data_IF_018608281693
#
_entry.id   IF_018608281693
#
_cell.length_a   1.000
_cell.length_b   1.000
_cell.length_c   1.000
_cell.angle_alpha   90.00
_cell.angle_beta   90.00
_cell.angle_gamma   90.00
#
_symmetry.space_group_name_H-M   'P 1'
#
loop_
_entity.id
_entity.type
_entity.pdbx_description
1 polymer ?
#
# COMPACT_ATOMS: atom_id res chain seq x y z
N UNK A 1 0.04 -14.22 11.46
CA UNK A 1 1.42 -13.19 11.73
C UNK A 1 2.88 -13.65 10.90
N UNK A 2 3.50 -12.84 10.08
CA UNK A 2 4.10 -13.20 9.71
C UNK A 2 5.78 -12.68 9.86
N UNK A 3 5.93 -13.04 11.41
CA UNK A 3 6.81 -12.50 11.77
C UNK A 3 7.85 -13.91 13.01
N UNK A 4 8.67 -13.80 13.81
CA UNK A 4 9.63 -14.84 14.15
C UNK A 4 8.78 -15.21 15.39
N UNK A 5 8.67 -16.15 15.44
CA UNK A 5 7.90 -16.96 17.13
C UNK A 5 8.33 -15.91 18.22
N UNK A 6 9.68 -15.98 18.25
CA UNK A 6 10.17 -15.21 19.45
C UNK A 6 9.92 -13.47 19.69
N UNK A 7 9.33 -12.68 18.36
CA UNK A 7 8.82 -11.37 18.41
C UNK A 7 7.62 -11.59 18.02
N UNK A 8 6.33 -12.50 18.20
CA UNK A 8 5.34 -12.49 18.14
C UNK A 8 4.81 -12.15 19.33
N UNK A 9 3.89 -10.86 19.02
CA UNK A 9 2.65 -10.52 20.57
C UNK A 9 1.40 -10.25 20.01
N UNK A 10 0.70 -10.11 20.91
CA UNK A 10 -0.82 -9.68 20.33
C UNK A 10 -0.87 -7.85 20.23
N UNK A 11 -0.02 -7.16 20.74
CA UNK A 11 0.32 -6.08 20.66
C UNK A 11 -1.34 -5.48 21.06
N UNK A 12 -2.10 -4.39 20.47
CA UNK A 12 -3.19 -3.94 21.34
C UNK A 12 -4.83 -3.97 20.21
N UNK A 13 -4.36 -4.28 18.93
CA UNK A 13 -5.75 -4.32 17.87
C UNK A 13 -6.46 -5.33 18.97
N UNK A 14 -6.60 -6.28 19.88
CA UNK A 14 -7.47 -6.74 20.16
C UNK A 14 -8.69 -6.30 20.72
N UNK A 15 -7.87 -5.15 21.70
CA UNK A 15 -8.86 -4.37 22.32
C UNK A 15 -10.10 -3.53 21.56
N UNK A 16 -9.40 -2.87 20.58
CA UNK A 16 -10.67 -2.39 19.76
C UNK A 16 -11.57 -3.46 19.09
N UNK A 17 -11.05 -4.57 18.87
CA UNK A 17 -11.98 -5.65 18.23
C UNK A 17 -13.14 -6.11 19.17
N UNK A 18 -12.45 -6.07 20.47
CA UNK A 18 -13.62 -6.27 21.82
C UNK A 18 -14.03 -5.57 22.40
N UNK A 19 -14.28 -4.14 21.66
CA UNK A 19 -14.75 -3.29 22.10
C UNK A 19 -14.59 -2.33 23.50
N UNK A 20 -13.40 -2.99 23.91
CA UNK A 20 -12.70 -2.23 25.26
C UNK A 20 -11.90 -0.77 25.04
N UNK A 21 -11.70 -0.90 23.64
CA UNK A 21 -11.59 0.62 22.65
C UNK A 21 -11.86 0.76 21.95
N UNK A 22 -12.31 2.33 21.93
CA UNK A 22 -12.75 2.74 20.45
C UNK A 22 -11.79 3.55 19.88
N UNK A 23 -11.45 3.59 18.51
CA UNK A 23 -10.20 4.60 18.04
C UNK A 23 -11.11 5.73 18.06
N UNK A 24 -10.42 7.17 18.04
CA UNK A 24 -11.12 7.87 18.78
C UNK A 24 -11.44 9.04 17.46
N UNK A 25 -10.28 8.54 16.19
CA UNK A 25 -10.86 9.15 14.73
C UNK A 25 -10.67 7.89 13.74
N UNK A 26 -11.35 8.18 12.28
CA UNK A 26 -11.90 7.20 11.63
C UNK A 26 -9.92 6.91 11.06
N UNK A 27 -9.93 5.51 11.29
CA UNK A 27 -8.45 5.32 10.82
C UNK A 27 -8.86 4.01 9.14
N UNK A 28 -8.61 4.81 8.32
CA UNK A 28 -8.58 3.93 7.01
C UNK A 28 -6.79 3.44 6.99
N UNK A 29 -6.52 2.03 6.47
CA UNK A 29 -5.77 1.46 6.41
C UNK A 29 -5.38 0.44 5.46
N UNK A 30 -4.28 0.05 4.85
CA UNK A 30 -3.82 -0.98 3.90
C UNK A 30 -3.19 -1.88 4.66
N UNK A 31 -2.58 -3.39 3.70
CA UNK A 31 -2.34 -4.23 5.23
C UNK A 31 -0.80 -4.36 4.52
N UNK A 32 -0.03 -4.67 5.43
CA UNK A 32 1.25 -5.13 5.96
C UNK A 32 1.84 -6.36 5.33
N UNK A 33 2.70 -6.76 5.34
CA UNK A 33 3.64 -8.05 6.04
C UNK A 33 3.32 -8.16 7.40
N UNK A 34 3.08 -7.74 8.05
CA UNK A 34 3.12 -8.12 9.81
C UNK A 34 1.44 -7.82 9.74
N UNK A 35 0.76 -8.69 9.72
CA UNK A 35 -0.54 -8.52 9.38
C UNK A 35 -1.45 -10.15 10.41
N UNK A 36 -2.34 -9.85 10.79
CA UNK A 36 -3.48 -11.07 11.04
C UNK A 36 -3.91 -11.31 9.44
N UNK A 37 -3.20 -11.65 8.58
CA UNK A 37 -3.43 -11.97 7.38
C UNK A 37 -4.70 -12.96 6.92
N UNK A 38 -5.24 -14.19 8.30
CA UNK A 38 -6.22 -14.80 7.88
C UNK A 38 -7.20 -13.94 7.79
N UNK A 39 -7.62 -12.86 8.73
CA UNK A 39 -8.56 -11.82 9.19
C UNK A 39 -8.51 -11.10 8.28
N UNK A 40 -7.65 -10.09 7.53
CA UNK A 40 -7.60 -9.60 6.44
C UNK A 40 -8.23 -10.22 5.82
N UNK A 41 -7.80 -11.81 5.09
CA UNK A 41 -8.12 -12.55 4.12
C UNK A 41 -9.75 -12.51 3.44
N UNK A 42 -10.54 -12.26 4.77
CA UNK A 42 -11.90 -12.07 4.60
C UNK A 42 -12.25 -10.92 4.54
N UNK A 43 -11.47 -9.88 3.97
CA UNK A 43 -11.92 -8.82 3.71
C UNK A 43 -11.59 -8.30 2.68
N UNK A 44 -11.45 -8.91 0.86
CA UNK A 44 -10.37 -8.54 0.35
C UNK A 44 -11.02 -7.47 -0.72
N UNK A 45 -12.36 -6.78 -0.05
CA UNK A 45 -12.94 -5.58 -0.73
C UNK A 45 -12.85 -4.84 0.32
N UNK A 46 -12.38 -4.62 1.41
CA UNK A 46 -12.49 -3.66 2.24
C UNK A 46 -13.30 -4.35 3.35
N UNK A 47 -13.50 -3.53 4.48
CA UNK A 47 -14.71 -3.45 5.50
C UNK A 47 -14.33 -3.26 6.90
N UNK A 48 -15.07 -2.74 7.94
CA UNK A 48 -14.65 -2.44 8.99
C UNK A 48 -14.23 -3.41 10.00
N UNK A 49 -13.06 -3.31 10.71
CA UNK A 49 -12.93 -4.81 11.35
C UNK A 49 -12.65 -4.10 12.98
N UNK A 50 -13.23 -2.91 13.25
CA UNK A 50 -13.65 -2.53 14.41
C UNK A 50 -14.31 -1.04 14.21
N UNK A 51 -14.48 -0.71 15.41
CA UNK A 51 -15.79 0.94 14.90
C UNK A 51 -14.33 2.09 14.98
N UNK A 52 -14.69 2.59 13.81
CA UNK A 52 -13.33 3.52 13.34
C UNK A 52 -12.45 3.09 13.01
N UNK A 53 -12.53 1.96 12.25
CA UNK A 53 -11.41 1.36 11.71
C UNK A 53 -11.49 0.46 10.94
N UNK A 54 -11.14 0.84 9.25
CA UNK A 54 -11.34 0.63 8.11
C UNK A 54 -10.45 -0.06 7.07
N UNK A 55 -10.41 -1.40 7.08
CA UNK A 55 -9.68 -1.81 5.82
C UNK A 55 -9.37 -1.80 4.55
N UNK A 56 -8.98 -1.05 3.99
CA UNK A 56 -9.27 -1.28 2.17
C UNK A 56 -9.48 -2.35 0.91
N UNK A 57 -8.88 -3.15 2.02
CA UNK A 57 -8.63 -4.56 1.35
C UNK A 57 -7.60 -4.55 0.39
N UNK A 58 -7.72 -5.73 -0.30
CA UNK A 58 -6.73 -5.67 -1.25
C UNK A 58 -6.17 -4.79 -2.15
N UNK A 59 -7.01 -4.40 -2.72
CA UNK A 59 -6.97 -3.03 -3.74
C UNK A 59 -8.64 -2.85 -3.62
N UNK A 60 -8.65 -1.14 -3.52
CA UNK A 60 -9.92 -0.77 -3.44
C UNK A 60 -9.72 0.97 -3.53
N UNK A 61 -10.96 1.84 -3.37
CA UNK A 61 -10.90 3.21 -3.48
C UNK A 61 -12.38 3.87 -3.11
N UNK A 62 -11.74 4.32 -1.81
CA UNK A 62 -13.28 4.87 -1.29
C UNK A 62 -13.15 6.43 -1.44
N UNK A 63 -14.45 7.07 -1.05
CA UNK A 63 -14.46 8.28 -1.20
C UNK A 63 -14.90 8.84 0.34
N UNK A 64 -14.02 9.89 0.89
CA UNK A 64 -14.02 10.64 1.92
C UNK A 64 -13.41 12.08 1.99
N UNK A 65 -14.76 12.77 2.59
CA UNK A 65 -14.56 14.22 2.25
C UNK A 65 -14.60 14.54 1.31
N UNK A 66 -15.34 13.96 -0.03
CA UNK A 66 -14.64 14.62 -1.13
C UNK A 66 -13.63 14.38 -2.00
N UNK A 67 -12.69 13.19 -1.65
CA UNK A 67 -11.21 13.03 -1.95
C UNK A 67 -11.87 11.41 -2.17
N UNK A 68 -10.94 10.88 -3.25
CA UNK A 68 -11.05 9.59 -3.49
C UNK A 68 -9.75 9.03 -3.16
N UNK A 69 -9.75 8.25 -2.44
CA UNK A 69 -8.48 7.87 -1.77
C UNK A 69 -8.61 5.91 -2.02
N UNK A 70 -7.46 5.69 -2.71
CA UNK A 70 -6.95 4.49 -3.33
C UNK A 70 -5.87 3.75 -2.70
N UNK A 71 -6.16 2.67 -2.24
CA UNK A 71 -5.45 1.84 -1.77
C UNK A 71 -4.55 0.52 -2.00
N UNK A 72 -3.89 0.02 -2.36
CA UNK A 72 -2.93 -0.88 -2.09
C UNK A 72 -2.26 -1.77 -1.21
N UNK A 73 -2.89 -2.92 -0.88
CA UNK A 73 -2.50 -3.40 0.57
C UNK A 73 -1.21 -4.50 -0.09
N UNK A 74 -0.29 -4.96 1.12
CA UNK A 74 0.95 -6.16 0.51
C UNK A 74 2.30 -5.39 0.27
N UNK A 75 3.07 -6.59 0.08
CA UNK A 75 4.66 -6.51 -0.54
C UNK A 75 4.82 -7.38 -1.70
N UNK A 76 5.60 -7.09 -2.70
CA UNK A 76 5.64 -7.23 -3.73
C UNK A 76 6.23 -8.42 -3.46
N UNK A 77 6.03 -9.42 -4.55
CA UNK A 77 6.61 -10.83 -4.86
C UNK A 77 6.60 -11.32 -6.50
N UNK A 78 7.48 -11.02 -6.87
CA UNK A 78 7.83 -11.91 -8.25
C UNK A 78 6.86 -13.43 -8.73
N UNK A 79 7.39 -14.46 -7.94
CA UNK A 79 6.67 -15.72 -7.73
C UNK A 79 5.24 -15.34 -7.43
N UNK A 80 4.54 -14.37 -6.85
CA UNK A 80 3.06 -14.84 -6.65
C UNK A 80 2.48 -13.69 -7.41
N UNK A 81 3.16 -12.20 -7.96
CA UNK A 81 2.84 -11.80 -8.81
C UNK A 81 1.40 -11.79 -9.59
N UNK A 82 1.87 -13.06 -10.77
CA UNK A 82 1.30 -13.32 -11.79
C UNK A 82 -0.25 -14.63 -11.54
N UNK A 83 -0.29 -14.68 -9.93
CA UNK A 83 -1.25 -15.87 -9.62
C UNK A 83 -2.39 -14.97 -9.10
N UNK A 84 -3.88 -16.07 -8.63
CA UNK A 84 -4.64 -14.99 -8.12
C UNK A 84 -4.01 -15.16 -6.50
N UNK A 85 -4.95 -14.68 -5.88
CA UNK A 85 -5.24 -14.93 -4.26
C UNK A 85 -6.18 -16.62 -3.88
N UNK A 86 -5.30 -17.78 -3.96
CA UNK A 86 -5.84 -18.88 -4.22
C UNK A 86 -5.38 -19.35 -2.61
N UNK A 87 -4.78 -19.12 -1.54
CA UNK A 87 -4.62 -18.94 0.16
C UNK A 87 -5.79 -18.69 0.21
N UNK A 88 -6.10 -20.09 1.96
CA UNK A 88 -7.90 -19.62 2.21
C UNK A 88 -7.26 -20.22 4.18
N UNK A 89 -7.86 -19.32 4.68
CA UNK A 89 -7.60 -19.67 6.04
C UNK A 89 -8.65 -20.64 6.17
N UNK A 90 -7.86 -21.69 7.21
CA UNK A 90 -6.97 -21.76 8.13
C UNK A 90 -5.57 -22.11 7.40
N UNK A 91 -4.83 -21.48 7.00
CA UNK A 91 -3.45 -21.27 6.50
C UNK A 91 -2.70 -22.56 6.97
N UNK A 92 -2.16 -23.65 6.01
CA UNK A 92 -1.37 -24.80 6.86
C UNK A 92 -0.32 -24.85 7.02
N UNK A 93 0.12 -24.24 5.75
CA UNK A 93 1.58 -24.12 5.60
C UNK A 93 2.11 -21.90 6.00
N UNK A 94 3.22 -22.44 6.05
CA UNK A 94 3.83 -20.95 6.39
C UNK A 94 3.82 -20.12 4.84
N UNK A 95 3.90 -20.65 4.08
CA UNK A 95 4.07 -20.44 2.77
C UNK A 95 2.57 -19.88 2.36
N UNK A 96 1.75 -20.24 2.78
CA UNK A 96 0.40 -19.38 2.25
C UNK A 96 0.09 -18.19 3.51
N UNK A 97 0.40 -18.22 5.00
CA UNK A 97 0.34 -17.16 5.31
C UNK A 97 1.31 -15.73 4.56
N UNK A 98 2.61 -16.21 3.70
CA UNK A 98 3.20 -15.23 3.45
C UNK A 98 3.15 -14.86 2.07
N UNK A 99 2.41 -15.79 0.96
CA UNK A 99 2.03 -15.18 0.50
C UNK A 99 0.65 -14.74 0.14
N UNK A 100 -0.23 -14.75 0.75
CA UNK A 100 -1.69 -14.13 1.63
C UNK A 100 -1.49 -12.31 1.50
N UNK A 101 -0.46 -11.80 1.63
CA UNK A 101 -0.16 -10.58 1.79
C UNK A 101 1.29 -10.18 0.73
N UNK A 102 0.83 -11.23 -0.47
CA UNK A 102 2.39 -10.62 -1.56
C UNK A 102 0.49 -9.66 -2.62
N UNK A 103 1.04 -8.48 -3.30
CA UNK A 103 0.42 -8.04 -3.74
C UNK A 103 0.20 -8.97 -5.48
N UNK A 104 -1.01 -9.46 -6.07
CA UNK A 104 -0.97 -9.17 -6.78
C UNK A 104 -1.40 -8.43 -8.68
N UNK A 105 -0.92 -8.95 -9.53
CA UNK A 105 -1.43 -8.35 -10.86
C UNK A 105 -2.83 -7.85 -10.84
N UNK A 106 -3.64 -8.65 -10.75
CA UNK A 106 -5.52 -8.07 -10.93
C UNK A 106 -5.57 -7.02 -10.00
N UNK A 107 -4.80 -7.30 -8.60
CA UNK A 107 -4.99 -6.14 -7.95
C UNK A 107 -4.47 -4.67 -8.35
N UNK A 108 -3.17 -4.51 -8.86
CA UNK A 108 -2.15 -3.75 -9.64
C UNK A 108 -3.60 -3.45 -11.37
N UNK A 109 -4.02 -4.07 -11.67
CA UNK A 109 -4.29 -3.85 -13.38
C UNK A 109 -6.02 -3.39 -12.69
N UNK A 110 -6.68 -3.40 -11.31
CA UNK A 110 -7.80 -2.83 -11.38
C UNK A 110 -7.72 -1.24 -11.03
N UNK A 111 -6.53 -0.98 -10.34
CA UNK A 111 -6.25 0.51 -9.74
C UNK A 111 -5.95 1.42 -11.25
N UNK A 112 -4.86 0.70 -11.98
CA UNK A 112 -4.86 1.04 -13.20
C UNK A 112 -5.84 1.55 -13.92
N UNK A 113 -7.23 0.91 -14.01
CA UNK A 113 -8.51 1.03 -14.80
C UNK A 113 -9.22 2.57 -14.22
N UNK A 114 -8.69 2.99 -13.19
CA UNK A 114 -9.40 3.69 -12.60
C UNK A 114 -9.12 5.29 -13.60
N UNK A 115 -10.70 5.83 -13.54
CA UNK A 115 -11.09 6.79 -14.21
C UNK A 115 -11.01 7.96 -13.77
N UNK A 116 -11.22 9.32 -14.21
CA UNK A 116 -11.56 10.63 -13.20
C UNK A 116 -13.04 10.19 -12.84
N UNK A 117 -13.73 10.63 -11.98
CA UNK A 117 -14.70 11.10 -11.29
C UNK A 117 -15.93 11.80 -12.24
N UNK A 118 -17.01 11.14 -13.09
CA UNK A 118 -18.15 11.90 -14.00
C UNK A 118 -17.53 11.45 -15.15
N UNK A 119 -18.24 12.17 -16.52
CA UNK A 119 -17.69 12.56 -17.77
C UNK A 119 -16.38 13.41 -17.86
N UNK A 120 -15.87 14.11 -16.52
CA UNK A 120 -14.74 14.81 -16.82
C UNK A 120 -13.31 13.76 -16.94
N UNK A 121 -12.59 13.94 -18.42
CA UNK A 121 -11.98 12.72 -18.88
C UNK A 121 -10.34 13.72 -18.51
N UNK A 122 -10.31 15.10 -17.97
CA UNK A 122 -9.20 15.96 -17.37
C UNK A 122 -8.81 16.32 -15.95
N UNK A 123 -9.56 15.93 -15.19
CA UNK A 123 -9.38 15.95 -13.51
C UNK A 123 -8.24 14.31 -13.28
N UNK A 124 -7.81 14.90 -12.23
CA UNK A 124 -7.35 13.43 -11.66
C UNK A 124 -7.81 12.14 -11.15
N UNK A 125 -8.09 10.81 -11.63
CA UNK A 125 -8.70 9.72 -11.19
C UNK A 125 -8.82 9.32 -9.68
N UNK A 126 -7.00 9.79 -8.83
CA UNK A 126 -7.35 9.51 -7.60
C UNK A 126 -6.77 10.57 -6.91
N UNK A 127 -7.16 10.91 -5.95
CA UNK A 127 -6.66 12.08 -5.04
C UNK A 127 -5.18 11.75 -4.36
N UNK A 128 -5.80 10.75 -3.41
CA UNK A 128 -4.49 10.18 -2.67
C UNK A 128 -4.21 8.56 -3.29
N UNK A 129 -3.22 8.13 -3.08
CA UNK A 129 -2.97 6.46 -3.64
C UNK A 129 -1.90 6.53 -1.65
N UNK A 130 -2.32 5.25 -1.50
CA UNK A 130 -1.62 4.51 -0.14
C UNK A 130 -1.40 2.94 -0.83
N UNK A 131 0.44 2.73 -0.38
CA UNK A 131 0.49 1.35 -0.63
C UNK A 131 1.28 1.14 0.98
N UNK A 132 1.39 -0.58 0.78
CA UNK A 132 2.51 -0.78 1.69
C UNK A 132 3.75 -0.32 1.42
N UNK A 133 4.37 -1.57 0.39
CA UNK A 133 5.48 -1.00 -0.43
C UNK A 133 5.79 0.04 -0.95
N UNK A 134 7.04 0.58 -1.32
CA UNK A 134 7.58 1.95 -1.85
C UNK A 134 7.27 1.62 -3.63
N UNK A 135 7.00 2.56 -4.45
CA UNK A 135 7.23 2.30 -6.27
C UNK A 135 9.10 1.77 -6.47
N UNK A 136 8.98 1.43 -6.88
CA UNK A 136 10.69 0.66 -7.64
C UNK A 136 11.41 1.60 -8.03
N UNK A 137 12.63 2.16 -7.85
CA UNK A 137 13.30 3.12 -7.61
C UNK A 137 12.78 4.38 -7.38
N UNK A 138 12.04 4.78 -6.68
CA UNK A 138 11.52 5.92 -5.90
C UNK A 138 12.45 6.94 -5.38
N UNK A 139 13.35 5.79 -4.83
CA UNK A 139 14.16 6.65 -4.01
C UNK A 139 15.38 7.90 -5.07
N UNK A 140 15.30 7.47 -5.90
CA UNK A 140 16.15 8.07 -7.10
C UNK A 140 15.61 9.86 -7.02
N UNK A 141 14.50 9.94 -6.75
CA UNK A 141 13.89 11.22 -6.62
C UNK A 141 13.86 12.13 -5.54
N UNK A 142 14.10 11.25 -4.46
CA UNK A 142 14.50 12.03 -3.12
C UNK A 142 15.64 12.06 -2.74
N UNK A 143 15.79 12.39 -1.19
CA UNK A 143 17.60 12.63 -0.81
C UNK A 143 17.94 11.03 -0.49
N UNK A 144 18.59 10.43 -1.33
CA UNK A 144 19.37 9.35 -1.78
C UNK A 144 20.12 9.07 -0.81
N UNK A 145 21.03 10.39 -0.38
CA UNK A 145 22.22 10.03 0.52
C UNK A 145 21.72 10.51 1.95
N UNK A 146 20.48 11.31 2.41
CA UNK A 146 20.28 11.10 3.65
C UNK A 146 19.42 9.39 3.74
N UNK A 147 18.89 9.09 2.79
CA UNK A 147 18.33 7.93 3.29
C UNK A 147 19.41 6.76 3.40
N UNK A 148 20.55 6.62 2.91
CA UNK A 148 21.43 5.69 3.16
C UNK A 148 22.35 6.41 3.98
N UNK A 149 22.22 6.99 4.81
CA UNK A 149 23.11 7.51 5.68
C UNK A 149 22.15 6.97 7.07
N UNK A 150 21.15 6.81 6.95
CA UNK A 150 19.97 6.22 8.27
C UNK A 150 19.67 5.41 7.88
N UNK A 151 19.10 4.10 6.95
CA UNK A 151 19.04 2.96 6.33
C UNK A 151 20.16 2.74 5.69
N UNK A 152 21.45 2.24 5.66
CA UNK A 152 22.64 1.73 5.16
C UNK A 152 22.42 0.36 4.40
N UNK A 153 21.53 -0.15 4.20
CA UNK A 153 21.72 -2.11 4.26
C UNK A 153 20.38 -1.80 2.96
N UNK A 154 20.20 -0.66 2.64
CA UNK A 154 19.23 -0.53 1.47
C UNK A 154 19.99 0.00 0.14
N UNK A 155 21.75 0.15 0.27
CA UNK A 155 22.31 0.47 -0.62
C UNK A 155 22.00 -0.79 -1.71
N UNK A 156 22.64 -1.54 -0.88
CA UNK A 156 22.53 -3.22 -2.21
C UNK A 156 21.54 -2.95 -3.04
N UNK A 157 20.01 -3.25 -2.31
CA UNK A 157 18.78 -3.22 -2.96
C UNK A 157 18.57 -2.02 -4.15
N UNK A 158 19.10 -1.26 -3.75
CA UNK A 158 18.59 0.51 -4.62
C UNK A 158 19.82 -0.23 -6.03
N UNK A 159 21.10 -0.64 -5.57
CA UNK A 159 22.26 -0.73 -6.56
C UNK A 159 21.70 -2.08 -7.71
N UNK A 160 20.85 -3.13 -6.56
CA UNK A 160 20.32 -4.43 -7.51
C UNK A 160 19.03 -3.96 -7.91
N UNK A 161 18.00 -2.64 -7.79
CA UNK A 161 17.21 -3.10 -8.08
C UNK A 161 15.78 -3.89 -7.64
N UNK A 162 16.43 -4.04 -6.59
CA UNK A 162 15.22 -5.03 -5.57
C UNK A 162 14.86 -4.12 -4.83
N UNK A 163 14.87 -2.73 -4.50
CA UNK A 163 13.93 -1.90 -3.51
C UNK A 163 12.52 -1.47 -4.37
N UNK A 164 11.36 -2.09 -3.51
CA UNK A 164 10.01 -1.65 -3.66
C UNK A 164 9.65 -2.45 -4.75
N UNK A 165 7.87 -2.36 -5.40
CA UNK A 165 7.72 -3.09 -6.14
C UNK A 165 7.03 -2.42 -7.54
N UNK A 166 7.95 -2.73 -8.23
CA UNK A 166 7.99 -2.51 -9.80
C UNK A 166 6.60 -2.41 -10.38
N UNK A 167 5.54 -2.62 -10.10
CA UNK A 167 4.15 -2.52 -10.61
C UNK A 167 3.33 -1.21 -10.10
N UNK A 168 4.29 -0.53 -8.59
CA UNK A 168 3.51 0.52 -8.20
C UNK A 168 4.01 1.91 -9.00
N UNK A 169 5.52 1.75 -9.16
CA UNK A 169 5.63 2.92 -9.61
C UNK A 169 4.71 3.51 -11.39
N UNK A 170 4.44 2.09 -12.05
CA UNK A 170 3.69 2.02 -13.21
C UNK A 170 2.35 2.74 -12.75
N UNK A 171 1.85 2.48 -11.56
CA UNK A 171 0.07 3.17 -11.16
C UNK A 171 0.48 4.56 -11.19
N UNK A 172 1.73 4.98 -10.13
CA UNK A 172 2.01 6.09 -9.58
C UNK A 172 1.61 6.99 -11.20
N UNK A 173 2.42 6.89 -12.10
CA UNK A 173 2.36 7.42 -13.92
C UNK A 173 1.31 7.40 -14.07
N UNK A 174 0.38 5.85 -13.94
CA UNK A 174 -0.70 6.20 -14.78
C UNK A 174 -2.33 6.76 -14.01
N UNK A 175 -2.20 6.78 -12.47
CA UNK A 175 -3.09 7.27 -11.77
C UNK A 175 -2.56 8.46 -11.21
N UNK A 176 -1.17 9.85 -11.61
CA UNK A 176 -0.87 10.84 -10.72
C UNK A 176 -1.64 11.24 -9.83
N UNK A 177 -1.64 10.45 -8.77
CA UNK A 177 -2.41 11.28 -7.78
C UNK A 177 -1.62 12.17 -6.73
N UNK A 178 -2.59 13.08 -6.64
CA UNK A 178 -2.06 14.24 -6.19
C UNK A 178 -1.13 14.16 -4.83
N UNK A 179 -1.76 13.14 -4.06
CA UNK A 179 -0.66 12.63 -2.80
C UNK A 179 -0.52 10.68 -3.07
N UNK A 180 0.89 10.29 -2.46
CA UNK A 180 1.28 9.10 -2.66
C UNK A 180 1.85 8.95 -1.25
N UNK A 181 1.15 8.04 -0.45
CA UNK A 181 1.71 7.62 0.73
C UNK A 181 2.13 6.00 0.65
N UNK A 182 3.54 5.78 1.48
CA UNK A 182 4.00 4.36 2.55
C UNK A 182 4.10 4.34 3.65
N UNK A 183 5.11 3.24 4.03
CA UNK A 183 4.97 2.90 4.92
C UNK A 183 5.93 3.72 6.11
N UNK A 184 6.71 4.43 4.99
CA UNK A 184 8.12 5.17 5.39
C UNK A 184 7.77 6.36 4.87
N UNK A 185 7.35 6.78 3.89
CA UNK A 185 7.30 8.20 3.18
C UNK A 185 6.11 8.22 2.85
N UNK A 186 6.00 9.68 2.28
CA UNK A 186 5.48 10.85 1.40
C UNK A 186 5.53 11.61 0.67
N UNK A 187 4.81 11.58 -0.21
CA UNK A 187 5.18 12.41 -1.45
C UNK A 187 4.21 13.05 -2.10
N UNK A 188 4.39 14.02 -2.87
CA UNK A 188 3.82 14.61 -3.79
C UNK A 188 3.87 15.24 -5.43
N UNK A 189 3.32 14.88 -5.92
CA UNK A 189 3.88 15.24 -7.71
C UNK A 189 3.14 16.29 -8.27
N UNK A 190 4.92 16.97 -8.08
CA UNK A 190 4.28 18.65 -8.89
C UNK A 190 4.31 18.35 -10.26
N UNK A 191 2.96 19.16 -10.67
CA UNK A 191 3.50 19.45 -12.30
C UNK A 191 3.48 20.94 -12.84
N UNK A 192 4.87 20.82 -13.40
CA UNK A 192 5.50 22.19 -14.10
C UNK A 192 4.66 22.44 -15.63
N UNK A 193 4.13 23.82 -15.55
CA UNK A 193 3.70 24.12 -16.90
C UNK A 193 3.04 23.23 -18.54
N UNK A 194 2.31 23.03 -18.28
CA UNK A 194 1.63 22.43 -19.63
C UNK A 194 1.90 21.14 -20.20
N UNK A 195 2.93 20.99 -19.62
CA UNK A 195 3.61 18.99 -20.13
C UNK A 195 3.19 18.71 -18.73
N UNK A 196 2.82 17.56 -18.50
CA UNK A 196 2.62 16.38 -17.28
C UNK A 196 4.07 15.52 -17.54
N UNK A 197 5.33 16.52 -16.43
CA UNK A 197 6.18 15.95 -16.59
C UNK A 197 6.06 15.56 -15.04
N UNK A 198 6.05 14.25 -14.63
CA UNK A 198 6.17 13.57 -12.96
C UNK A 198 7.34 14.09 -12.65
N UNK A 199 7.37 15.01 -11.27
CA UNK A 199 8.82 15.77 -10.56
C UNK A 199 8.00 15.60 -9.25
N UNK A 200 8.16 14.29 -8.59
CA UNK A 200 7.99 13.52 -6.98
C UNK A 200 9.00 14.67 -6.07
N UNK A 201 8.10 15.31 -5.67
CA UNK A 201 9.02 16.28 -4.27
C UNK A 201 8.73 15.59 -2.65
N UNK A 202 9.75 15.19 -2.28
CA UNK A 202 9.89 14.35 -1.09
C UNK A 202 10.19 15.20 0.41
N UNK A 203 9.66 14.12 1.45
CA UNK A 203 9.84 14.57 2.53
C UNK A 203 10.32 13.19 3.38
N UNK A 204 11.21 13.03 3.94
CA UNK A 204 11.32 11.95 4.70
C UNK A 204 10.96 12.50 5.83
N UNK A 205 10.18 11.85 6.31
CA UNK A 205 9.78 11.70 8.18
C UNK A 205 10.75 11.37 9.20
#
# INVERSE_FOLDING_TARGET
MHVNEKYRSLQTFYKYYSGEKTAPILTVFVGGNHEASGYLAELPNGGWVAPNIYYMGFANVIRFAGLRIAGLSGIFNGKEFNRGHYERPPYKEHGDVVSSYHVRNLDVWRLKQLRPADDDTTSNPIDIMISHDWPAGIVDFGDKERLLKIKPFFSDDISSGKLGNPSTMQLLYVSFPSFYFDVIISFFPTSYHGTRRFIPTFLLL
#
